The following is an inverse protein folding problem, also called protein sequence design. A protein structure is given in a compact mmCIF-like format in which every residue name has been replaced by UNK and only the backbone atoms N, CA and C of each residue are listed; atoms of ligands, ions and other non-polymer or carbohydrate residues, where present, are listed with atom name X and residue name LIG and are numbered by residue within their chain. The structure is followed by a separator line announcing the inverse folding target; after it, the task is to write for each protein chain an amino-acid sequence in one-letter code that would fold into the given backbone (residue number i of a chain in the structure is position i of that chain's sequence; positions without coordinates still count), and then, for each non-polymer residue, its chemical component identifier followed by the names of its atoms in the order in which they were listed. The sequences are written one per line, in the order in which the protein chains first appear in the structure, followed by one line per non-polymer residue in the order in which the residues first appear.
data_IF_090773912313
#
_entry.id   IF_090773912313
#
_cell.length_a   1.000
_cell.length_b   1.000
_cell.length_c   1.000
_cell.angle_alpha   90.00
_cell.angle_beta   90.00
_cell.angle_gamma   90.00
#
_symmetry.space_group_name_H-M   'P 1'
#
loop_
_entity.id
_entity.type
_entity.pdbx_description
1 polymer ?
#
# COMPACT_ATOMS: atom_id res chain seq x y z
N UNK A 1 -8.71 -8.00 10.50
CA UNK A 1 -8.46 -7.52 8.82
C UNK A 1 -7.25 -6.76 8.94
N UNK A 2 -6.58 -7.44 7.58
CA UNK A 2 -5.03 -6.71 7.82
C UNK A 2 -5.19 -4.96 6.71
N UNK A 3 -6.11 -5.23 5.98
CA UNK A 3 -6.36 -3.62 5.27
C UNK A 3 -6.50 -2.69 6.57
N UNK A 4 -7.01 -2.82 8.08
CA UNK A 4 -7.13 -1.99 8.75
C UNK A 4 -5.48 -1.07 9.43
N UNK A 5 -4.76 -1.51 8.84
CA UNK A 5 -3.59 -1.05 8.87
C UNK A 5 -2.94 0.40 8.06
N UNK A 6 -3.89 0.80 7.07
CA UNK A 6 -4.05 1.88 6.34
C UNK A 6 -5.15 3.24 6.59
N UNK A 7 -5.63 2.80 7.96
CA UNK A 7 -6.50 3.80 8.36
C UNK A 7 -6.10 4.99 8.22
N UNK A 8 -4.87 5.45 8.08
CA UNK A 8 -4.85 6.93 7.52
C UNK A 8 -5.30 7.04 6.51
N UNK A 9 -5.41 6.43 5.44
CA UNK A 9 -6.05 6.67 4.45
C UNK A 9 -4.80 6.00 3.91
N UNK A 10 -4.64 6.09 2.05
CA UNK A 10 -3.78 6.03 1.27
C UNK A 10 -3.48 7.62 -0.22
N UNK A 11 -3.34 7.96 -0.37
CA UNK A 11 -3.17 9.50 -0.55
C UNK A 11 -2.72 9.06 -1.86
N UNK A 12 -3.20 9.83 -2.91
CA UNK A 12 -3.24 9.53 -4.33
C UNK A 12 -2.66 10.95 -5.17
N UNK A 13 -1.20 10.42 -5.76
CA UNK A 13 -0.29 11.77 -6.15
C UNK A 13 -0.16 11.26 -7.74
N UNK A 14 -0.77 12.53 -7.83
CA UNK A 14 -1.71 13.55 -9.26
C UNK A 14 -0.09 13.71 -10.26
N UNK A 15 0.83 13.90 -9.91
CA UNK A 15 2.28 13.97 -10.83
C UNK A 15 2.43 13.27 -12.12
N UNK A 16 3.24 13.88 -12.85
CA UNK A 16 3.25 13.40 -14.35
C UNK A 16 4.87 13.17 -14.40
N UNK A 17 5.35 11.77 -14.90
CA UNK A 17 6.73 11.52 -15.06
C UNK A 17 7.31 10.77 -14.41
N UNK A 18 8.33 10.56 -14.44
CA UNK A 18 9.68 9.46 -13.51
C UNK A 18 9.64 10.33 -12.04
N UNK A 19 9.87 9.62 -10.98
CA UNK A 19 10.26 10.29 -9.49
C UNK A 19 11.79 10.13 -9.83
N UNK A 20 12.06 11.23 -10.41
CA UNK A 20 14.01 11.47 -11.21
C UNK A 20 14.27 12.39 -10.31
N UNK A 21 13.87 13.53 -9.43
CA UNK A 21 14.14 14.47 -8.26
C UNK A 21 14.19 14.41 -7.01
N UNK A 22 15.04 15.07 -6.34
CA UNK A 22 14.69 15.33 -4.61
C UNK A 22 13.71 16.52 -4.19
N UNK A 23 13.25 17.02 -5.12
CA UNK A 23 12.13 17.95 -5.20
C UNK A 23 10.90 16.86 -4.75
N UNK A 24 10.63 16.48 -6.33
CA UNK A 24 9.42 15.70 -6.14
C UNK A 24 9.17 14.61 -5.52
N UNK A 25 10.26 13.67 -4.82
CA UNK A 25 10.50 12.48 -3.78
C UNK A 25 9.63 13.92 -2.53
N UNK A 26 10.51 14.83 -2.47
CA UNK A 26 10.18 15.59 -1.05
C UNK A 26 8.02 15.87 -1.49
N UNK A 27 8.13 16.22 -2.50
CA UNK A 27 6.46 16.53 -2.41
C UNK A 27 5.82 15.36 -1.96
N UNK A 28 5.93 14.14 -2.96
CA UNK A 28 5.53 12.77 -2.35
C UNK A 28 5.77 12.23 -0.87
N UNK A 29 6.48 12.56 0.12
CA UNK A 29 6.79 12.44 1.10
C UNK A 29 5.86 13.59 1.82
N UNK A 30 5.77 14.72 1.21
CA UNK A 30 5.08 15.59 2.31
C UNK A 30 2.78 14.68 2.04
N UNK A 31 3.13 14.78 1.04
CA UNK A 31 1.87 14.56 0.75
C UNK A 31 1.33 12.86 1.44
N UNK A 32 2.10 12.27 1.75
CA UNK A 32 1.98 10.76 2.34
C UNK A 32 1.98 11.07 3.57
N UNK A 33 2.48 11.93 4.50
CA UNK A 33 2.22 12.89 5.86
C UNK A 33 2.34 11.16 6.73
N UNK A 34 1.53 11.10 7.09
CA UNK A 34 1.41 9.97 8.14
C UNK A 34 1.03 8.49 8.16
N UNK A 35 0.78 8.47 6.00
CA UNK A 35 -0.02 6.68 5.74
C UNK A 35 0.92 6.12 5.40
N UNK A 36 0.70 4.86 5.28
CA UNK A 36 1.61 3.78 5.35
C UNK A 36 2.04 3.36 3.65
N UNK A 37 1.22 4.34 3.09
CA UNK A 37 1.14 3.93 1.43
C UNK A 37 0.60 5.02 0.80
N UNK A 38 1.32 5.54 -0.91
CA UNK A 38 0.94 6.36 -1.43
C UNK A 38 0.69 5.47 -2.78
N UNK A 39 -0.59 5.69 -3.43
CA UNK A 39 -0.72 5.68 -4.29
C UNK A 39 -0.63 6.88 -5.81
N UNK A 40 0.29 6.42 -6.99
CA UNK A 40 0.66 6.82 -7.77
C UNK A 40 -0.17 6.81 -9.33
N UNK A 41 -0.74 7.67 -9.51
CA UNK A 41 -1.92 7.82 -10.60
C UNK A 41 -1.07 7.15 -11.92
N UNK A 42 -1.88 6.22 -12.32
CA UNK A 42 -1.29 5.65 -13.47
C UNK A 42 0.45 4.65 -13.89
N UNK A 43 0.89 4.60 -12.22
CA UNK A 43 2.19 3.90 -11.76
C UNK A 43 2.32 2.42 -11.04
N UNK A 44 0.99 2.89 -9.83
CA UNK A 44 1.13 1.92 -8.91
C UNK A 44 1.29 2.31 -7.17
N UNK A 45 1.58 2.03 -6.63
CA UNK A 45 1.63 2.12 -5.38
C UNK A 45 3.19 2.69 -4.47
N UNK A 46 3.52 3.34 -3.85
CA UNK A 46 4.63 3.66 -2.95
C UNK A 46 4.29 2.83 -1.18
N UNK A 47 5.34 1.95 -0.32
CA UNK A 47 4.97 1.58 0.85
C UNK A 47 6.31 1.66 1.60
N UNK A 48 5.53 2.30 2.59
CA UNK A 48 6.73 2.81 4.21
C UNK A 48 6.76 2.00 4.86
N UNK A 49 7.47 1.85 5.81
CA UNK A 49 7.71 0.76 7.00
C UNK A 49 9.23 1.39 7.96
N UNK A 50 9.05 0.52 9.06
CA UNK A 50 10.35 0.39 9.96
C UNK A 50 11.18 -0.43 9.23
N UNK A 51 11.06 -1.53 8.91
CA UNK A 51 11.85 -2.36 8.44
C UNK A 51 11.96 -2.93 6.70
N UNK A 52 12.45 -3.69 6.46
CA UNK A 52 12.13 -3.93 5.06
C UNK A 52 11.62 -5.15 5.05
N UNK A 53 10.86 -6.09 5.94
CA UNK A 53 9.92 -6.98 6.37
C UNK A 53 8.95 -6.53 6.58
N UNK A 54 8.57 -5.21 6.94
CA UNK A 54 7.23 -4.43 7.76
C UNK A 54 6.87 -3.58 5.74
N UNK A 55 7.74 -3.31 5.12
CA UNK A 55 7.36 -2.83 4.12
C UNK A 55 6.81 -4.20 3.15
N UNK A 56 7.49 -4.85 2.79
CA UNK A 56 7.19 -6.06 2.11
C UNK A 56 5.76 -6.56 2.48
N UNK A 57 5.41 -6.69 4.09
CA UNK A 57 4.23 -7.14 4.09
C UNK A 57 3.19 -5.96 3.81
N UNK A 58 3.47 -4.81 4.77
CA UNK A 58 2.23 -3.80 4.02
C UNK A 58 2.18 -3.76 2.34
N UNK A 59 3.07 -3.78 1.48
CA UNK A 59 3.17 -3.89 -0.04
C UNK A 59 1.91 -5.01 0.12
N UNK A 60 1.93 -6.50 0.23
CA UNK A 60 0.97 -7.45 -0.23
C UNK A 60 0.25 -7.15 0.36
N UNK A 61 -0.24 -6.37 2.14
CA UNK A 61 -1.19 -6.25 2.06
C UNK A 61 -2.28 -5.23 1.42
N UNK A 62 -1.77 -4.33 0.86
CA UNK A 62 -2.17 -3.33 0.17
C UNK A 62 -2.47 -3.94 -1.25
N UNK A 63 -1.74 -4.58 -1.81
CA UNK A 63 -2.45 -5.38 -3.23
C UNK A 63 -4.03 -6.17 -2.37
N UNK A 64 -3.39 -6.73 -1.93
CA UNK A 64 -4.88 -7.80 -1.68
C UNK A 64 -5.77 -6.69 -1.03
N UNK A 65 -5.57 -6.05 -0.15
CA UNK A 65 -6.81 -4.40 -0.09
C UNK A 65 -7.45 -4.25 -1.43
N UNK A 66 -6.55 -3.68 -2.39
CA UNK A 66 -6.85 -2.97 -3.40
C UNK A 66 -7.73 -4.01 -4.27
N UNK A 67 -7.12 -5.59 -4.18
CA UNK A 67 -8.05 -6.57 -5.36
C UNK A 67 -9.60 -6.79 -4.13
N UNK A 68 -9.66 -6.58 -2.85
CA UNK A 68 -10.83 -6.97 -2.50
C UNK A 68 -11.83 -5.76 -2.10
N UNK A 69 -11.26 -4.49 -2.64
CA UNK A 69 -12.03 -3.23 -2.48
C UNK A 69 -12.32 -3.39 -4.56
N UNK A 70 -12.10 -3.62 -5.14
CA UNK A 70 -11.77 -4.23 -6.72
C UNK A 70 -13.12 -4.62 -6.46
N UNK A 71 -13.21 -5.98 -5.72
CA UNK A 71 -14.17 -6.79 -5.69
C UNK A 71 -15.30 -6.16 -5.69
N UNK A 72 -15.29 -5.53 -4.07
CA UNK A 72 -16.78 -5.32 -3.06
C UNK A 72 -17.38 -3.86 -4.24
N UNK A 73 -16.59 -3.28 -4.86
CA UNK A 73 -16.95 -2.24 -5.65
C UNK A 73 -17.98 -2.96 -7.10
N UNK A 74 -17.32 -4.00 -7.63
CA UNK A 74 -18.58 -4.45 -8.48
C UNK A 74 -19.47 -5.18 -8.06
N UNK A 75 -19.61 -5.24 -6.72
CA UNK A 75 -21.00 -6.00 -5.87
C UNK A 75 -21.99 -4.61 -5.84
N UNK A 76 -21.61 -3.15 -5.52
CA UNK A 76 -22.07 -2.42 -4.57
C UNK A 76 -21.52 -1.23 -4.16
N UNK A 77 -21.62 -0.30 -3.65
CA UNK A 77 -21.14 0.58 -2.55
C UNK A 77 -20.59 -0.24 -1.74
N UNK A 78 -19.65 -0.49 -1.47
CA UNK A 78 -18.85 -1.03 -0.34
C UNK A 78 -19.59 -0.36 0.87
N UNK A 79 -19.10 -0.58 2.13
CA UNK A 79 -19.30 -0.12 3.59
C UNK A 79 -18.29 -0.13 4.06
N UNK A 80 -17.54 1.37 4.21
CA UNK A 80 -16.14 1.28 4.84
C UNK A 80 -16.48 1.74 6.15
N UNK A 81 -15.25 1.17 6.37
CA UNK A 81 -14.91 1.02 8.24
C UNK A 81 -14.62 2.64 8.60
N UNK A 82 -14.88 3.14 10.09
CA UNK A 82 -14.60 4.00 10.50
C UNK A 82 -13.76 3.86 10.91
N UNK A 83 -12.47 5.44 10.56
CA UNK A 83 -10.99 5.35 11.27
C UNK A 83 -10.79 4.52 12.39
N UNK A 84 -11.32 5.01 13.87
CA UNK A 84 -10.96 4.90 14.98
C UNK A 84 -11.48 3.31 15.49
N UNK A 85 -12.71 3.07 14.44
CA UNK A 85 -12.64 1.32 14.38
C UNK A 85 -11.26 0.55 14.05
N UNK A 86 -10.84 0.81 12.93
CA UNK A 86 -9.96 0.73 11.77
C UNK A 86 -8.42 0.91 12.96
N UNK A 87 -8.54 2.05 13.15
CA UNK A 87 -6.87 2.01 13.75
C UNK A 87 -6.94 1.06 15.35
N UNK A 88 -8.35 0.70 16.38
CA UNK A 88 -8.72 -0.32 17.41
C UNK A 88 -7.77 -1.61 16.34
N UNK A 89 -8.46 -2.04 15.53
CA UNK A 89 -7.99 -3.22 14.59
C UNK A 89 -6.41 -3.70 14.06
N UNK A 90 -5.77 -2.38 13.80
CA UNK A 90 -4.81 -2.36 13.48
C UNK A 90 -3.99 -2.45 14.37
N UNK A 91 -4.14 -1.93 15.80
CA UNK A 91 -3.30 -1.95 16.64
C UNK A 91 -3.22 -3.59 17.31
N UNK A 92 -4.17 -4.61 17.22
CA UNK A 92 -4.39 -5.85 17.53
C UNK A 92 -3.99 -6.70 16.23
N UNK A 93 -4.09 -6.20 15.35
CA UNK A 93 -3.87 -7.23 14.20
C UNK A 93 -2.11 -7.23 13.97
N UNK A 94 -1.55 -5.66 14.56
CA UNK A 94 -0.04 -5.88 13.65
C UNK A 94 0.51 -5.72 14.99
N UNK A 95 0.69 -7.20 15.28
CA UNK A 95 2.09 -7.65 16.64
C UNK A 95 3.13 -8.43 16.12
N UNK A 96 3.97 -8.42 16.13
CA UNK A 96 5.22 -9.00 15.68
C UNK A 96 5.22 -10.59 15.59
N UNK A 97 4.12 -11.14 16.02
CA UNK A 97 4.20 -12.67 16.20
C UNK A 97 2.98 -12.90 15.46
N UNK A 98 1.96 -11.77 14.65
CA UNK A 98 0.99 -11.83 13.62
C UNK A 98 1.88 -12.00 12.00
N UNK A 99 3.14 -11.07 11.99
CA UNK A 99 3.63 -10.56 11.10
C UNK A 99 4.94 -11.90 10.86
N UNK A 100 5.12 -12.65 11.60
CA UNK A 100 5.94 -13.48 11.54
C UNK A 100 5.55 -14.78 10.69
N UNK A 101 3.90 -15.00 10.71
CA UNK A 101 3.07 -15.92 9.51
C UNK A 101 3.06 -15.96 8.32
N UNK A 102 2.76 -14.75 8.31
CA UNK A 102 2.38 -13.63 6.72
C UNK A 102 4.01 -13.88 5.62
N UNK A 103 4.98 -13.87 6.16
CA UNK A 103 5.99 -13.87 5.31
C UNK A 103 6.42 -15.22 4.76
N UNK A 104 5.94 -15.08 3.46
CA UNK A 104 6.22 -16.48 2.93
C UNK A 104 8.35 -16.79 2.81
N UNK A 105 8.81 -18.10 2.92
CA UNK A 105 10.01 -18.05 2.67
C UNK A 105 10.69 -18.32 1.77
N UNK A 106 10.48 -16.97 0.97
CA UNK A 106 11.15 -16.65 -0.04
C UNK A 106 10.82 -15.28 -1.11
N UNK A 107 11.04 -14.12 -0.25
CA UNK A 107 11.14 -12.73 -0.36
C UNK A 107 12.80 -12.89 -0.50
N UNK A 108 13.22 -13.05 -1.27
CA UNK A 108 14.40 -13.05 -2.22
C UNK A 108 14.60 -12.04 -3.31
N UNK A 109 13.46 -12.19 -4.12
CA UNK A 109 13.62 -11.52 -5.18
C UNK A 109 12.85 -10.28 -5.16
N UNK A 110 13.49 -9.08 -5.28
CA UNK A 110 13.30 -8.05 -5.79
C UNK A 110 12.49 -7.48 -6.93
N UNK A 111 11.33 -8.09 -7.24
CA UNK A 111 10.67 -8.16 -8.20
C UNK A 111 9.60 -6.97 -8.39
N UNK A 112 8.63 -6.90 -6.95
CA UNK A 112 7.62 -6.58 -7.20
C UNK A 112 7.46 -4.74 -7.07
N UNK A 113 8.61 -4.53 -7.32
CA UNK A 113 8.57 -2.79 -6.98
C UNK A 113 9.02 -2.53 -9.07
N UNK A 114 9.22 -3.29 -9.52
CA UNK A 114 9.26 -2.82 -11.04
C UNK A 114 8.22 -3.57 -12.26
N UNK A 115 7.16 -4.06 -12.03
CA UNK A 115 6.05 -4.56 -12.76
C UNK A 115 4.80 -3.99 -13.14
N UNK A 116 4.94 -2.70 -12.25
CA UNK A 116 4.21 -1.66 -12.35
C UNK A 116 4.10 -0.75 -14.25
N UNK A 117 5.37 -1.46 -14.77
CA UNK A 117 5.41 -0.41 -15.80
C UNK A 117 5.42 -1.88 -17.19
N UNK A 118 5.00 -2.66 -16.39
CA UNK A 118 4.76 -3.81 -17.86
C UNK A 118 3.15 -3.41 -18.82
N UNK A 119 2.60 -2.75 -18.23
CA UNK A 119 0.88 -2.82 -18.13
C UNK A 119 0.78 -1.74 -19.53
N UNK A 120 1.70 -0.97 -20.07
CA UNK A 120 1.79 0.11 -20.65
C UNK A 120 2.09 -0.24 -21.98
N UNK A 121 2.84 -1.31 -22.19
CA UNK A 121 2.97 -2.09 -23.90
C UNK A 121 2.20 -2.82 -24.77
N UNK A 122 0.91 -2.90 -24.26
CA UNK A 122 -0.31 -3.44 -24.98
C UNK A 122 -1.07 -2.38 -24.79
N UNK A 123 -1.41 -1.08 -25.68
CA UNK A 123 -2.44 -0.81 -26.07
C UNK A 123 -1.91 0.17 -26.71
#
# INVERSE_FOLDING_TARGET
NYSAIFYEGVPLYTGTGQVESPARAGDMAKLLGNAKALMLRGHGAVVVGQTIREVCILALFLEESARLQTEAMKLGTPMFMERDEAEKIAKRTFKPTSVERVMPCGIETSQTLAESCHWVKHR
#
